data_IF_712709719040
#
_entry.id   IF_712709719040
#
_cell.length_a   1.000
_cell.length_b   1.000
_cell.length_c   1.000
_cell.angle_alpha   90.00
_cell.angle_beta   90.00
_cell.angle_gamma   90.00
#
_symmetry.space_group_name_H-M   'P 1'
#
loop_
_entity.id
_entity.type
_entity.pdbx_description
1 polymer ?
#
# COMPACT_ATOMS: atom_id res chain seq x y z
N UNK A 1 20.53 -6.94 13.45
CA UNK A 1 20.75 -5.96 12.35
C UNK A 1 20.75 -6.43 10.76
N UNK A 2 21.97 -7.28 10.57
CA UNK A 2 22.43 -8.15 9.45
C UNK A 2 20.92 -8.28 8.14
N UNK A 3 20.15 -9.24 9.17
CA UNK A 3 18.89 -9.84 8.60
C UNK A 3 18.09 -8.71 7.85
N UNK A 4 17.77 -7.52 8.59
CA UNK A 4 16.59 -6.79 8.92
C UNK A 4 17.28 -5.61 7.45
N UNK A 5 18.40 -5.56 7.60
CA UNK A 5 19.08 -4.41 6.44
C UNK A 5 18.95 -5.53 4.72
N UNK A 6 19.12 -6.79 4.69
CA UNK A 6 19.17 -7.45 3.66
C UNK A 6 17.72 -7.49 3.68
N UNK A 7 16.40 -7.96 4.23
CA UNK A 7 15.42 -7.89 4.03
C UNK A 7 14.83 -6.28 3.31
N UNK A 8 15.08 -5.88 3.85
CA UNK A 8 15.53 -4.36 3.35
C UNK A 8 15.49 -4.00 1.95
N UNK A 9 16.59 -4.20 1.41
CA UNK A 9 17.71 -4.28 0.12
C UNK A 9 16.41 -5.47 -0.88
N UNK A 10 16.11 -6.58 -0.25
CA UNK A 10 15.26 -7.19 -1.12
C UNK A 10 14.10 -6.48 -1.47
N UNK A 11 13.51 -6.41 -0.36
CA UNK A 11 12.45 -5.59 -0.68
C UNK A 11 12.58 -4.50 -1.74
N UNK A 12 13.52 -3.78 -1.43
CA UNK A 12 13.79 -2.36 -2.38
C UNK A 12 13.91 -3.03 -3.88
N UNK A 13 14.59 -4.17 -3.96
CA UNK A 13 14.76 -4.43 -5.56
C UNK A 13 13.31 -4.99 -6.27
N UNK A 14 12.54 -5.75 -4.88
CA UNK A 14 11.21 -6.01 -5.34
C UNK A 14 10.76 -5.24 -5.76
N UNK A 15 10.02 -4.17 -5.19
CA UNK A 15 9.50 -3.02 -5.38
C UNK A 15 9.93 -1.87 -6.81
N UNK A 16 11.07 -2.04 -6.73
CA UNK A 16 11.59 -1.21 -7.84
C UNK A 16 11.47 -2.12 -9.03
N UNK A 17 11.48 -3.44 -9.42
CA UNK A 17 11.05 -4.03 -10.40
C UNK A 17 9.46 -4.19 -10.59
N UNK A 18 8.90 -4.26 -9.78
CA UNK A 18 7.27 -3.96 -10.07
C UNK A 18 7.18 -2.85 -10.39
N UNK A 19 7.41 -1.78 -9.64
CA UNK A 19 7.52 -0.25 -10.21
C UNK A 19 7.82 -0.19 -11.80
N UNK A 20 8.73 -0.83 -12.06
CA UNK A 20 9.26 -0.65 -13.55
C UNK A 20 7.67 -0.93 -14.84
N UNK A 21 6.94 -1.97 -14.04
CA UNK A 21 5.81 -1.83 -14.90
C UNK A 21 4.91 -0.57 -15.45
N UNK A 22 4.95 0.51 -14.85
CA UNK A 22 4.55 1.92 -15.01
C UNK A 22 5.60 2.77 -16.07
N UNK A 23 6.62 1.79 -16.22
CA UNK A 23 6.75 2.91 -17.52
C UNK A 23 6.25 2.54 -18.95
N UNK A 24 5.30 1.70 -18.70
CA UNK A 24 4.81 1.02 -19.99
C UNK A 24 3.30 2.16 -20.45
N UNK A 25 3.18 2.87 -19.49
CA UNK A 25 2.31 3.89 -19.36
C UNK A 25 2.87 5.50 -19.41
N UNK A 26 3.89 4.89 -19.83
CA UNK A 26 5.02 6.21 -19.84
C UNK A 26 5.05 7.40 -18.67
N UNK A 27 5.37 6.94 -17.51
CA UNK A 27 5.29 7.27 -16.18
C UNK A 27 6.75 7.38 -16.25
N UNK A 28 7.72 8.23 -15.93
CA UNK A 28 8.64 8.19 -15.62
C UNK A 28 9.51 7.48 -14.87
N UNK A 29 10.68 6.96 -14.62
CA UNK A 29 11.48 6.74 -12.91
C UNK A 29 11.80 8.17 -12.69
N UNK A 30 12.14 7.83 -11.08
CA UNK A 30 11.62 7.52 -9.99
C UNK A 30 10.10 7.86 -9.77
N UNK A 31 9.31 8.31 -10.46
CA UNK A 31 7.78 8.58 -10.47
C UNK A 31 7.22 7.45 -10.46
N UNK A 32 7.33 6.11 -10.85
CA UNK A 32 7.04 4.92 -11.01
C UNK A 32 6.59 4.20 -9.81
N UNK A 33 7.19 4.54 -8.72
CA UNK A 33 7.43 4.36 -7.41
C UNK A 33 5.93 4.81 -6.46
N UNK A 34 5.77 6.26 -7.03
CA UNK A 34 4.41 7.01 -6.43
C UNK A 34 3.04 6.20 -7.22
N UNK A 35 3.29 6.11 -8.63
CA UNK A 35 1.91 5.27 -9.11
C UNK A 35 1.76 3.66 -9.02
N UNK A 36 3.35 2.71 -7.96
CA UNK A 36 2.96 1.60 -7.71
C UNK A 36 2.32 1.67 -6.04
N UNK A 37 2.92 3.01 -5.54
CA UNK A 37 2.19 3.12 -3.85
C UNK A 37 0.76 3.23 -4.04
N UNK A 38 0.28 4.02 -5.03
CA UNK A 38 -0.69 4.58 -4.85
C UNK A 38 -1.66 3.74 -5.88
N UNK A 39 -1.15 2.68 -6.68
CA UNK A 39 -2.21 1.67 -7.27
C UNK A 39 -2.66 0.55 -5.93
N UNK A 40 -1.32 0.19 -5.55
CA UNK A 40 -1.69 -1.06 -4.53
C UNK A 40 -2.51 0.10 -3.22
N UNK A 41 -2.79 1.33 -3.10
CA UNK A 41 -3.24 1.29 -1.83
C UNK A 41 -4.73 1.31 -2.16
N UNK A 42 -4.83 1.95 -3.79
CA UNK A 42 -6.31 1.99 -3.99
C UNK A 42 -7.34 0.49 -4.05
N UNK A 43 -6.30 -0.10 -4.39
CA UNK A 43 -7.18 -1.57 -4.60
C UNK A 43 -6.86 -2.24 -2.88
N UNK A 44 -6.13 -1.87 -2.12
CA UNK A 44 -6.12 -1.95 -0.38
C UNK A 44 -7.89 -1.55 -0.13
N UNK A 45 -7.98 -0.11 -0.39
CA UNK A 45 -8.90 0.67 -0.08
C UNK A 45 -10.44 0.15 -0.68
N UNK A 46 -10.35 -0.04 -1.72
CA UNK A 46 -11.29 -0.38 -2.92
C UNK A 46 -11.69 -1.94 -1.71
N UNK A 47 -10.86 -2.70 -1.46
CA UNK A 47 -11.49 -3.64 -0.82
C UNK A 47 -11.77 -3.73 0.80
N UNK A 48 -10.99 -2.20 1.24
CA UNK A 48 -11.46 -1.95 2.59
C UNK A 48 -13.14 -1.73 2.87
N UNK A 49 -13.55 -1.10 1.15
CA UNK A 49 -14.74 -0.97 1.92
C UNK A 49 -16.00 -1.74 1.94
N UNK A 50 -15.88 -2.94 1.71
CA UNK A 50 -16.43 -4.45 1.92
C UNK A 50 -15.53 -4.99 3.20
N UNK A 51 -14.74 -5.15 3.04
CA UNK A 51 -13.61 -5.97 4.37
C UNK A 51 -12.53 -5.21 4.86
N UNK A 52 -12.79 -3.95 5.56
CA UNK A 52 -11.96 -3.83 6.57
C UNK A 52 -11.03 -4.33 7.18
N UNK A 53 -12.18 -4.77 7.78
CA UNK A 53 -11.01 -5.13 8.98
C UNK A 53 -10.16 -6.31 8.90
N UNK A 54 -10.23 -7.30 7.84
CA UNK A 54 -9.44 -8.12 6.81
C UNK A 54 -7.99 -7.09 6.31
N UNK A 55 -8.32 -6.07 5.36
CA UNK A 55 -7.35 -5.09 5.12
C UNK A 55 -6.14 -4.84 6.63
N UNK A 56 -7.10 -4.40 7.30
CA UNK A 56 -6.19 -4.16 8.64
C UNK A 56 -5.34 -5.42 9.44
N UNK A 57 -5.95 -6.47 9.26
CA UNK A 57 -5.62 -7.57 10.14
C UNK A 57 -4.18 -7.85 9.22
N UNK A 58 -4.49 -8.56 7.80
CA UNK A 58 -3.13 -8.51 7.00
C UNK A 58 -2.13 -7.48 6.78
N UNK A 59 -2.04 -6.28 7.10
CA UNK A 59 -0.76 -5.77 7.42
C UNK A 59 -0.38 -5.89 8.60
N UNK A 60 -0.91 -6.22 9.83
CA UNK A 60 -0.70 -6.18 11.19
C UNK A 60 0.21 -7.44 11.07
N UNK A 61 -0.43 -8.84 10.26
CA UNK A 61 0.09 -10.25 10.07
C UNK A 61 1.69 -9.85 9.87
N UNK A 62 1.37 -8.96 8.81
CA UNK A 62 2.57 -8.73 8.39
C UNK A 62 3.81 -7.76 8.47
N UNK A 63 3.16 -6.95 9.78
CA UNK A 63 4.09 -5.49 9.93
C UNK A 63 4.39 -5.80 11.17
N UNK A 64 3.38 -6.43 12.60
CA UNK A 64 3.48 -6.05 14.00
C UNK A 64 3.94 -7.37 14.23
N UNK A 65 3.70 -8.61 13.57
CA UNK A 65 3.96 -10.03 13.60
C UNK A 65 5.91 -10.11 14.06
N UNK A 66 6.32 -10.54 15.36
CA UNK A 66 7.82 -10.78 15.47
C UNK A 66 8.37 -11.41 14.17
N UNK A 67 10.07 -10.91 13.91
CA UNK A 67 10.38 -11.13 13.07
C UNK A 67 11.49 -12.56 13.07
N UNK A 68 10.99 -13.70 12.73
CA UNK A 68 12.31 -14.60 12.64
C UNK A 68 12.71 -14.78 11.43
N UNK A 69 12.39 -14.45 10.39
CA UNK A 69 13.58 -14.47 9.28
C UNK A 69 13.69 -13.40 7.93
N UNK A 70 14.22 -13.38 7.12
CA UNK A 70 14.62 -12.30 6.15
C UNK A 70 13.64 -12.08 5.51
N UNK A 71 12.64 -13.43 5.33
CA UNK A 71 11.68 -13.02 4.69
C UNK A 71 10.73 -12.34 5.44
N UNK A 72 10.40 -12.50 6.68
CA UNK A 72 9.75 -11.75 7.77
C UNK A 72 9.70 -10.34 7.38
N UNK A 73 11.09 -10.08 7.35
CA UNK A 73 11.63 -8.45 7.27
C UNK A 73 10.69 -7.83 5.46
N UNK A 74 11.60 -9.04 4.88
CA UNK A 74 10.71 -8.67 3.15
C UNK A 74 9.23 -8.26 3.13
N UNK A 75 8.59 -8.99 3.39
CA UNK A 75 7.13 -8.90 3.73
C UNK A 75 6.47 -7.75 4.04
N UNK A 76 7.63 -7.19 5.24
CA UNK A 76 7.09 -6.57 6.38
C UNK A 76 7.45 -4.97 5.54
N UNK A 77 8.34 -4.91 4.88
CA UNK A 77 9.02 -4.11 3.88
C UNK A 77 7.86 -3.52 2.86
N UNK A 78 7.87 -4.94 2.05
CA UNK A 78 6.58 -4.83 0.64
C UNK A 78 4.86 -4.21 1.50
N UNK A 79 4.55 -5.10 2.71
CA UNK A 79 3.15 -4.24 3.15
C UNK A 79 3.28 -2.87 3.25
N UNK A 80 4.15 -3.04 4.58
CA UNK A 80 4.57 -1.05 4.41
C UNK A 80 4.42 -0.25 2.90
N UNK A 81 5.25 -0.29 1.84
CA UNK A 81 4.78 -0.13 0.82
C UNK A 81 3.73 -0.27 0.30
N UNK A 82 2.92 -1.35 -0.19
CA UNK A 82 1.77 -1.04 -0.88
C UNK A 82 0.72 -1.43 0.20
N UNK A 83 0.43 -0.78 1.30
CA UNK A 83 -0.58 -1.44 2.11
C UNK A 83 -0.64 -0.26 3.25
N UNK A 84 0.31 0.46 3.75
CA UNK A 84 0.60 1.17 4.82
C UNK A 84 -0.30 2.58 4.62
N UNK A 85 -0.66 3.14 3.55
CA UNK A 85 -1.52 4.22 3.35
C UNK A 85 -2.79 3.53 3.88
N UNK A 86 -3.40 2.62 2.95
CA UNK A 86 -4.50 2.49 3.60
C UNK A 86 -5.06 1.74 4.63
N UNK A 87 -3.76 0.95 5.60
CA UNK A 87 -3.97 0.70 6.85
C UNK A 87 -3.88 1.98 8.08
N UNK A 88 -3.39 2.72 7.57
CA UNK A 88 -3.37 4.05 9.08
C UNK A 88 -4.86 4.42 8.81
N UNK A 89 -5.73 5.33 7.54
CA UNK A 89 -6.94 5.80 7.29
C UNK A 89 -8.06 4.35 7.84
N UNK A 90 -7.83 3.60 7.19
CA UNK A 90 -9.13 2.62 7.49
C UNK A 90 -8.78 2.05 9.49
N UNK A 91 -8.32 2.10 10.19
CA UNK A 91 -7.69 2.37 11.61
C UNK A 91 -7.94 3.49 12.08
N UNK A 92 -8.22 4.34 11.10
CA UNK A 92 -8.72 5.81 12.08
C UNK A 92 -10.64 5.52 11.46
N UNK A 93 -10.72 5.46 10.73
CA UNK A 93 -11.94 5.27 9.83
C UNK A 93 -12.87 4.28 10.98
N UNK A 94 -12.36 3.11 11.53
CA UNK A 94 -12.88 1.93 12.06
C UNK A 94 -13.39 2.36 13.25
N UNK A 95 -12.71 3.48 13.71
CA UNK A 95 -13.46 4.10 15.45
C UNK A 95 -14.72 5.19 15.56
N UNK A 96 -14.94 4.84 13.85
CA UNK A 96 -16.49 6.31 13.66
C UNK A 96 -17.76 4.93 13.41
N UNK A 97 -18.91 5.67 13.62
CA UNK A 97 -19.85 4.92 13.01
C UNK A 97 -20.20 4.44 12.08
N UNK A 98 -20.63 2.99 12.04
CA UNK A 98 -20.50 2.84 9.90
C UNK A 98 -20.77 3.34 9.33
N UNK A 99 -22.25 4.01 9.58
CA UNK A 99 -22.16 5.31 8.25
C UNK A 99 -21.29 5.73 7.33
N UNK A 100 -20.61 6.46 8.39
CA UNK A 100 -19.43 7.41 8.43
C UNK A 100 -18.47 6.75 8.51
N UNK A 101 -18.31 5.47 8.73
CA UNK A 101 -16.80 5.08 8.30
C UNK A 101 -17.07 4.69 6.75
N UNK A 102 -18.18 3.69 6.32
CA UNK A 102 -18.00 3.58 4.93
C UNK A 102 -17.93 4.42 4.01
N UNK A 103 -18.72 5.78 4.46
CA UNK A 103 -18.71 6.83 3.01
C UNK A 103 -17.34 7.26 3.59
N UNK A 104 -16.44 7.37 4.30
CA UNK A 104 -15.17 8.17 4.23
C UNK A 104 -14.47 7.00 3.38
N UNK A 105 -14.37 5.67 3.48
CA UNK A 105 -13.87 4.85 3.02
C UNK A 105 -13.68 4.50 1.28
N UNK A 106 -15.34 4.97 1.17
CA UNK A 106 -15.50 5.10 -0.30
C UNK A 106 -14.65 6.49 -1.20
N UNK A 107 -15.06 7.47 -0.20
CA UNK A 107 -14.24 8.89 -0.19
C UNK A 107 -12.45 8.44 -0.57
N UNK A 108 -12.37 7.86 0.70
CA UNK A 108 -10.86 7.86 0.21
C UNK A 108 -10.18 6.82 -0.92
N UNK A 109 -10.84 6.01 -1.29
CA UNK A 109 -10.86 5.21 -2.43
C UNK A 109 -10.55 6.19 -3.96
N UNK A 110 -12.22 7.15 -3.68
CA UNK A 110 -11.89 7.79 -4.82
C UNK A 110 -11.22 8.42 -5.04
N UNK A 111 -10.35 9.04 -3.90
CA UNK A 111 -9.28 10.38 -3.95
C UNK A 111 -7.62 9.68 -4.75
N UNK A 112 -7.79 8.36 -3.96
CA UNK A 112 -6.60 7.78 -4.64
C UNK A 112 -6.91 7.56 -6.32
N UNK A 113 -8.01 6.61 -6.30
CA UNK A 113 -8.12 6.53 -7.63
C UNK A 113 -8.33 8.17 -8.28
N UNK A 114 -8.79 9.19 -8.14
CA UNK A 114 -8.45 10.39 -9.09
C UNK A 114 -6.96 10.75 -9.14
N UNK A 115 -6.22 10.78 -7.71
CA UNK A 115 -4.78 10.59 -7.89
C UNK A 115 -4.05 9.89 -8.77
N UNK A 116 -4.63 8.83 -9.68
CA UNK A 116 -3.74 7.71 -10.34
C UNK A 116 -3.90 8.20 -11.50
N UNK A 117 -5.40 8.96 -11.83
CA UNK A 117 -5.33 9.66 -13.02
C UNK A 117 -4.37 10.84 -13.30
N UNK A 118 -4.57 11.71 -12.22
CA UNK A 118 -3.56 12.69 -12.50
C UNK A 118 -2.24 12.56 -12.63
N UNK A 119 -1.25 11.24 -12.21
CA UNK A 119 -0.13 10.55 -12.00
C UNK A 119 0.16 10.57 -13.62
N UNK A 120 -1.15 9.70 -14.33
CA UNK A 120 -0.86 9.54 -15.90
C UNK A 120 -1.26 11.05 -16.74
N UNK A 121 -1.74 11.46 -16.07
CA UNK A 121 -2.16 12.53 -17.09
C UNK A 121 -1.13 13.79 -17.21
N UNK A 122 -0.36 13.88 -16.24
CA UNK A 122 1.52 14.79 -15.90
C UNK A 122 2.30 14.14 -16.89
N UNK A 123 1.98 13.20 -17.57
CA UNK A 123 2.74 12.68 -18.74
C UNK A 123 2.11 12.47 -19.85
#
# INVERSE_FOLDING_TARGET
MKEKTIGLMIAIVIITLISLVFTGLDIPFPSTYLALIMTSNAIAAFIAIILQKATIVIYEGHVRKEKTSIFDYVFSYIAIGFSGINYYVQTVLNRLPFVLNKLLAIFFFLILFFQLFMIADVY
#
